data_IF_297202741144
#
_entry.id   IF_297202741144
#
_cell.length_a   1.000
_cell.length_b   1.000
_cell.length_c   1.000
_cell.angle_alpha   90.00
_cell.angle_beta   90.00
_cell.angle_gamma   90.00
#
_symmetry.space_group_name_H-M   'P 1'
#
loop_
_entity.id
_entity.type
_entity.pdbx_description
1 polymer ?
#
# COMPACT_ATOMS: atom_id res chain seq x y z
N UNK A 1 -14.55 9.91 -9.76
CA UNK A 1 -13.07 9.12 -9.03
C UNK A 1 -12.56 7.83 -9.23
N UNK A 2 -11.97 6.84 -9.64
CA UNK A 2 -11.77 5.80 -9.47
C UNK A 2 -11.44 5.26 -8.46
N UNK A 3 -12.60 4.62 -7.85
CA UNK A 3 -12.27 3.77 -6.69
C UNK A 3 -10.98 2.28 -7.01
N UNK A 4 -10.03 2.70 -6.14
CA UNK A 4 -8.65 1.77 -6.74
C UNK A 4 -9.17 0.60 -5.35
N UNK A 5 -9.56 -0.50 -5.85
CA UNK A 5 -9.84 -1.29 -5.08
C UNK A 5 -8.49 -2.38 -4.57
N UNK A 6 -7.74 -1.97 -3.46
CA UNK A 6 -6.51 -2.88 -2.95
C UNK A 6 -7.05 -3.78 -2.22
N UNK A 7 -6.00 -5.27 -2.86
CA UNK A 7 -6.51 -6.45 -2.67
C UNK A 7 -5.16 -7.06 -1.75
N UNK A 8 -5.54 -8.24 -0.87
CA UNK A 8 -4.31 -8.56 0.08
C UNK A 8 -3.24 -9.55 -1.45
N UNK A 9 -2.04 -9.52 -1.35
CA UNK A 9 -0.84 -9.57 -1.95
C UNK A 9 -0.77 -8.99 -2.80
N UNK A 10 -1.67 -7.85 -3.02
CA UNK A 10 -0.90 -6.91 -4.19
C UNK A 10 -0.01 -6.20 -3.92
N UNK A 11 0.50 -5.76 -5.30
CA UNK A 11 2.00 -4.94 -5.08
C UNK A 11 1.80 -3.57 -5.80
N UNK A 12 2.52 -2.57 -4.98
CA UNK A 12 1.90 -0.98 -4.64
C UNK A 12 2.80 -0.17 -4.26
N UNK A 13 3.23 0.88 -4.70
CA UNK A 13 3.80 2.02 -5.17
C UNK A 13 3.54 2.76 -3.67
N UNK A 14 4.18 3.34 -2.69
CA UNK A 14 4.05 4.05 -1.90
C UNK A 14 4.36 5.74 -2.27
N UNK A 15 3.40 6.60 -1.92
CA UNK A 15 3.63 7.47 -2.04
C UNK A 15 3.82 8.58 -1.21
N UNK A 16 3.22 8.51 -0.04
CA UNK A 16 3.89 9.44 1.10
C UNK A 16 4.95 9.08 2.47
N UNK A 17 5.02 9.68 2.95
CA UNK A 17 6.09 9.06 4.62
C UNK A 17 7.62 8.98 4.20
N UNK A 18 8.03 8.18 4.84
CA UNK A 18 9.82 8.18 4.82
C UNK A 18 9.98 7.07 3.69
N UNK A 19 8.79 6.07 3.47
CA UNK A 19 8.85 4.83 2.51
C UNK A 19 8.93 5.22 0.89
N UNK A 20 8.28 6.63 0.62
CA UNK A 20 8.17 7.13 -0.74
C UNK A 20 9.17 6.65 -1.68
N UNK A 21 8.08 5.96 -2.93
CA UNK A 21 8.59 5.30 -3.88
C UNK A 21 9.13 4.01 -3.68
N UNK A 22 8.89 3.61 -2.73
CA UNK A 22 9.45 2.14 -2.20
C UNK A 22 7.96 1.40 -2.70
N UNK A 23 8.64 0.21 -3.16
CA UNK A 23 7.34 -1.31 -2.99
C UNK A 23 6.95 -1.80 -1.79
N UNK A 24 5.54 -2.28 -1.83
CA UNK A 24 5.18 -2.48 -0.63
C UNK A 24 4.43 -3.82 -1.68
N UNK A 25 3.70 -4.81 -0.70
CA UNK A 25 3.01 -5.82 -0.69
C UNK A 25 1.78 -5.54 0.03
N UNK A 26 0.40 -5.22 -0.47
CA UNK A 26 -0.50 -5.45 0.44
C UNK A 26 -0.66 -6.32 1.25
N UNK A 27 -0.82 -6.17 2.64
CA UNK A 27 -1.20 -7.42 3.61
C UNK A 27 -2.98 -7.68 3.58
N UNK A 28 -3.05 -6.66 4.53
CA UNK A 28 -4.60 -6.11 4.44
C UNK A 28 -5.11 -5.34 4.25
N UNK A 29 -6.65 -5.17 3.97
CA UNK A 29 -7.30 -4.14 4.23
C UNK A 29 -8.42 -4.11 4.90
N UNK A 30 -8.73 -3.00 5.88
CA UNK A 30 -9.21 -2.53 6.89
C UNK A 30 -10.07 -1.54 7.08
N UNK A 31 -11.25 -1.58 6.25
CA UNK A 31 -12.16 -0.27 5.82
C UNK A 31 -11.62 0.59 5.39
N UNK A 32 -11.21 1.96 5.52
CA UNK A 32 -10.46 2.90 4.57
C UNK A 32 -8.51 2.57 5.38
N UNK A 33 -8.21 1.91 5.79
CA UNK A 33 -6.73 1.53 5.79
C UNK A 33 -6.11 0.38 5.11
N UNK A 34 -4.99 0.69 4.58
CA UNK A 34 -4.11 -0.65 3.83
C UNK A 34 -3.23 -0.57 4.58
N UNK A 35 -2.85 -1.81 5.04
CA UNK A 35 -1.44 -3.00 5.66
C UNK A 35 -0.88 -2.93 4.85
N UNK A 36 0.83 -2.54 4.59
CA UNK A 36 1.63 -2.81 3.41
C UNK A 36 2.70 -3.39 4.01
N UNK A 37 3.44 -4.64 3.53
CA UNK A 37 4.38 -5.26 4.02
C UNK A 37 5.70 -4.79 3.26
N UNK A 38 6.99 -3.87 3.55
CA UNK A 38 7.71 -3.37 2.84
C UNK A 38 8.97 -4.65 2.62
N UNK A 39 9.68 -3.85 1.13
CA UNK A 39 10.73 -5.47 1.26
C UNK A 39 11.73 -5.56 2.38
N UNK A 40 11.51 -4.72 3.50
CA UNK A 40 12.63 -5.12 4.67
C UNK A 40 11.32 -6.08 5.95
N UNK A 41 10.57 -6.46 5.15
CA UNK A 41 9.86 -7.20 6.44
C UNK A 41 8.75 -6.39 7.09
N UNK A 42 8.90 -5.27 7.17
CA UNK A 42 8.10 -4.26 8.27
C UNK A 42 6.81 -3.88 7.61
N UNK A 43 6.18 -3.69 8.42
CA UNK A 43 4.62 -3.37 8.36
C UNK A 43 4.21 -1.97 8.83
N UNK A 44 3.42 -1.35 7.80
CA UNK A 44 2.81 0.23 7.55
C UNK A 44 1.12 0.36 7.36
N UNK A 45 0.75 1.21 8.06
CA UNK A 45 -0.56 1.28 7.44
C UNK A 45 -1.04 2.47 6.76
N UNK A 46 -1.36 2.56 5.13
CA UNK A 46 -1.61 3.99 4.70
C UNK A 46 -3.01 4.08 4.15
N UNK A 47 -3.32 4.96 4.06
CA UNK A 47 -4.39 5.04 3.21
C UNK A 47 -4.70 5.25 1.83
N UNK A 48 -5.47 4.84 1.16
CA UNK A 48 -5.88 4.09 -0.60
C UNK A 48 -4.81 5.94 -0.99
N UNK A 49 -5.09 6.68 -0.95
CA UNK A 49 -4.60 8.03 -1.45
C UNK A 49 -3.11 8.29 -1.63
N UNK A 50 -2.46 7.03 -0.67
CA UNK A 50 -1.21 7.22 -0.32
C UNK A 50 -0.29 6.01 -1.28
N UNK A 51 -0.86 5.03 -1.88
CA UNK A 51 -0.43 4.05 -2.52
C UNK A 51 -1.15 3.94 -3.88
N UNK A 52 -0.30 3.51 -4.74
CA UNK A 52 -0.77 3.57 -6.18
C UNK A 52 -0.41 1.92 -6.41
N UNK A 53 -0.99 1.18 -7.94
CA UNK A 53 -0.88 -0.08 -7.93
C UNK A 53 0.57 0.00 -8.25
N UNK A 54 1.38 -1.10 -8.51
CA UNK A 54 2.94 -1.50 -9.14
C UNK A 54 2.53 -2.16 -10.52
N UNK A 55 2.33 -1.75 -11.75
CA UNK A 55 2.46 -2.16 -12.64
C UNK A 55 3.31 -3.38 -13.60
#
# INVERSE_FOLDING_TARGET
MSDVEFRPSQAVTILAGQHKGEPGLVWAVVGDKIEVLTLEGDYHVYSPAELEEAV
#
